data_IF_257946259909
#
_entry.id   IF_257946259909
#
_cell.length_a   1.000
_cell.length_b   1.000
_cell.length_c   1.000
_cell.angle_alpha   90.00
_cell.angle_beta   90.00
_cell.angle_gamma   90.00
#
_symmetry.space_group_name_H-M   'P 1'
#
loop_
_entity.id
_entity.type
_entity.pdbx_description
1 polymer ?
#
# COMPACT_ATOMS: atom_id res chain seq x y z
N UNK A 1 -0.06 13.31 -39.29
CA UNK A 1 -0.51 13.50 -37.56
C UNK A 1 0.58 12.29 -37.44
N UNK A 2 1.34 12.97 -36.32
CA UNK A 2 2.14 11.64 -36.13
C UNK A 2 2.66 11.81 -34.60
N UNK A 3 2.25 10.06 -33.99
CA UNK A 3 1.72 10.30 -32.93
C UNK A 3 3.37 9.74 -32.38
N UNK A 4 3.21 10.30 -30.89
CA UNK A 4 5.35 9.88 -30.46
C UNK A 4 4.29 8.80 -29.45
N UNK A 5 5.07 7.31 -29.48
CA UNK A 5 4.92 6.92 -28.73
C UNK A 5 6.44 6.44 -27.45
N UNK A 6 6.27 7.29 -26.31
CA UNK A 6 7.37 6.97 -25.18
C UNK A 6 7.05 6.00 -24.40
N UNK A 7 8.28 4.85 -25.06
CA UNK A 7 7.99 3.23 -23.93
C UNK A 7 8.86 3.60 -23.06
N UNK A 8 8.63 4.00 -21.59
CA UNK A 8 9.86 3.82 -20.57
C UNK A 8 9.62 2.43 -20.29
N UNK A 9 11.13 1.83 -19.92
CA UNK A 9 11.20 0.94 -19.64
C UNK A 9 11.32 0.51 -17.78
N UNK A 10 10.95 -0.04 -17.44
CA UNK A 10 10.92 0.46 -15.59
C UNK A 10 11.79 -0.98 -15.57
N UNK A 11 13.52 -1.13 -15.12
CA UNK A 11 14.17 -1.34 -14.17
C UNK A 11 13.44 -1.59 -12.84
N UNK A 12 12.60 -2.75 -12.46
CA UNK A 12 12.48 -2.57 -10.74
C UNK A 12 13.91 -3.35 -10.22
N UNK A 13 14.70 -2.68 -9.34
CA UNK A 13 15.40 -3.25 -8.61
C UNK A 13 13.86 -3.66 -7.30
N UNK A 14 13.73 -4.71 -7.17
CA UNK A 14 13.29 -5.00 -6.30
C UNK A 14 13.75 -5.29 -4.99
N UNK A 15 13.89 -4.79 -4.24
CA UNK A 15 14.64 -4.67 -2.48
C UNK A 15 13.72 -5.33 -2.04
N UNK A 16 13.98 -6.79 -1.17
CA UNK A 16 13.13 -7.66 -0.51
C UNK A 16 12.97 -6.59 0.88
N UNK A 17 11.67 -7.16 1.23
CA UNK A 17 11.25 -6.97 2.15
C UNK A 17 12.21 -7.29 3.85
N UNK A 18 12.86 -6.40 4.33
CA UNK A 18 13.78 -6.95 5.46
C UNK A 18 12.83 -7.84 6.28
N UNK A 19 12.17 -8.44 6.61
CA UNK A 19 12.00 -9.84 7.52
C UNK A 19 13.55 -10.22 8.45
N UNK A 20 13.05 -10.15 9.89
CA UNK A 20 13.89 -10.39 10.53
C UNK A 20 13.46 -11.69 11.92
N UNK A 21 14.03 -12.76 11.89
CA UNK A 21 13.98 -13.52 12.77
C UNK A 21 13.71 -14.90 12.60
N UNK A 22 12.75 -15.63 11.10
CA UNK A 22 12.87 -16.95 10.91
C UNK A 22 14.16 -17.10 10.09
N UNK A 23 13.93 -18.88 10.01
CA UNK A 23 15.32 -19.63 9.08
C UNK A 23 15.05 -19.78 7.87
N UNK A 24 13.99 -19.44 7.53
CA UNK A 24 13.22 -19.34 5.90
C UNK A 24 12.07 -18.33 6.07
N UNK A 25 12.30 -17.66 4.89
CA UNK A 25 11.63 -16.40 4.10
C UNK A 25 11.16 -16.99 2.77
N UNK A 26 9.57 -16.48 2.72
CA UNK A 26 9.46 -16.41 1.50
C UNK A 26 8.57 -15.27 1.24
N UNK A 27 8.80 -14.49 0.28
CA UNK A 27 7.71 -13.12 -0.31
C UNK A 27 6.97 -13.71 -1.58
N UNK A 28 5.61 -13.18 -1.06
CA UNK A 28 4.58 -13.88 -1.86
C UNK A 28 3.89 -12.65 -2.64
N UNK A 29 3.19 -12.47 -3.93
CA UNK A 29 2.36 -11.27 -3.81
C UNK A 29 1.03 -11.74 -3.68
N UNK A 30 0.30 -10.25 -2.94
CA UNK A 30 -1.05 -10.78 -2.79
C UNK A 30 -1.40 -10.49 -4.42
N UNK A 31 -3.34 -11.14 -3.99
CA UNK A 31 -3.84 -11.27 -5.02
C UNK A 31 -3.81 -12.11 -5.93
N UNK A 32 -3.24 -13.13 -5.51
CA UNK A 32 -2.95 -14.17 -6.83
C UNK A 32 -4.76 -14.74 -7.21
N UNK A 33 -4.80 -14.26 -8.21
CA UNK A 33 -5.62 -14.67 -9.29
C UNK A 33 -6.02 -16.18 -10.03
N UNK A 34 -4.88 -16.95 -10.10
CA UNK A 34 -4.52 -18.30 -11.04
C UNK A 34 -5.26 -19.17 -10.11
N UNK A 35 -4.74 -20.64 -9.90
CA UNK A 35 -5.70 -21.65 -9.69
C UNK A 35 -5.23 -22.26 -8.06
N UNK A 36 -5.73 -22.68 -7.33
CA UNK A 36 -4.96 -23.04 -6.00
C UNK A 36 -5.09 -24.83 -6.18
N UNK A 37 -4.24 -25.30 -5.31
CA UNK A 37 -3.06 -24.76 -4.61
C UNK A 37 -2.28 -23.91 -5.14
N UNK A 38 -2.12 -22.69 -4.65
CA UNK A 38 -1.00 -22.17 -5.13
C UNK A 38 0.35 -22.73 -4.48
N UNK A 39 1.20 -22.91 -5.12
CA UNK A 39 2.59 -23.92 -4.43
C UNK A 39 3.65 -22.51 -4.32
N UNK A 40 4.10 -22.16 -3.33
CA UNK A 40 5.36 -21.20 -3.32
C UNK A 40 6.35 -21.45 -3.28
N UNK A 41 7.03 -22.37 -2.15
CA UNK A 41 8.23 -22.32 -2.33
C UNK A 41 8.43 -24.06 -1.65
N UNK A 42 9.46 -24.77 -2.44
CA UNK A 42 9.89 -26.33 -1.60
C UNK A 42 10.60 -25.62 -0.30
N UNK A 43 10.52 -26.39 0.78
CA UNK A 43 11.10 -25.97 2.13
C UNK A 43 11.96 -27.28 1.92
N UNK A 44 13.31 -26.60 2.30
CA UNK A 44 14.99 -27.53 2.41
C UNK A 44 15.18 -28.47 3.57
N UNK A 45 13.92 -27.69 5.04
CA UNK A 45 14.43 -27.70 6.10
C UNK A 45 13.52 -29.45 6.14
N UNK A 46 12.20 -29.92 5.03
CA UNK A 46 11.51 -30.64 5.75
C UNK A 46 12.55 -32.52 4.44
N UNK A 47 12.99 -33.14 5.28
CA UNK A 47 13.14 -34.13 4.10
C UNK A 47 11.61 -35.20 3.31
N UNK A 48 11.93 -35.73 2.63
CA UNK A 48 11.23 -36.29 1.62
C UNK A 48 10.67 -37.75 2.87
N UNK A 49 11.32 -38.64 3.50
CA UNK A 49 10.73 -39.38 4.37
C UNK A 49 9.99 -39.06 5.73
N UNK A 50 9.61 -37.76 5.67
CA UNK A 50 8.84 -36.89 6.92
C UNK A 50 7.30 -37.49 7.11
N UNK A 51 6.59 -37.44 7.72
CA UNK A 51 5.50 -37.79 8.46
C UNK A 51 4.49 -36.92 9.19
N UNK A 52 3.21 -37.57 9.10
CA UNK A 52 2.65 -35.65 10.10
C UNK A 52 3.11 -34.88 9.84
N UNK A 53 2.74 -33.97 8.77
CA UNK A 53 3.49 -32.71 8.55
C UNK A 53 2.05 -32.08 8.87
N UNK A 54 2.35 -30.58 9.86
CA UNK A 54 1.15 -29.96 10.62
C UNK A 54 1.74 -28.91 10.48
N UNK A 55 1.40 -28.08 10.33
CA UNK A 55 1.72 -26.25 9.59
C UNK A 55 0.58 -25.74 11.10
N UNK A 56 1.15 -24.76 11.36
CA UNK A 56 0.17 -24.24 12.44
C UNK A 56 0.65 -22.43 12.65
N UNK A 57 -0.13 -22.00 13.15
CA UNK A 57 0.49 -19.91 13.02
C UNK A 57 -0.86 -19.36 11.66
N UNK A 58 -1.74 -19.90 11.34
CA UNK A 58 -2.23 -19.75 11.01
C UNK A 58 -4.18 -20.06 10.90
N UNK A 59 -4.11 -19.00 11.42
CA UNK A 59 -5.68 -19.30 12.03
C UNK A 59 -7.06 -19.36 10.89
N UNK A 60 -6.92 -18.94 9.70
CA UNK A 60 -7.59 -19.46 8.65
C UNK A 60 -7.57 -20.97 7.74
N UNK A 61 -6.27 -21.58 7.70
CA UNK A 61 -6.63 -22.69 7.42
C UNK A 61 -6.29 -22.71 6.20
N UNK A 62 -5.30 -21.18 5.40
CA UNK A 62 -4.47 -20.90 4.00
C UNK A 62 -3.58 -21.77 3.66
N UNK A 63 -2.84 -22.02 4.50
CA UNK A 63 -1.20 -22.98 3.90
C UNK A 63 -1.35 -24.33 4.21
N UNK A 64 -0.69 -24.69 3.84
CA UNK A 64 -0.20 -26.44 3.81
C UNK A 64 0.73 -26.89 3.13
N UNK A 65 1.14 -28.20 3.37
CA UNK A 65 2.46 -28.83 3.02
C UNK A 65 2.39 -29.88 2.55
N UNK A 66 2.49 -30.18 0.69
CA UNK A 66 2.41 -31.49 0.33
C UNK A 66 3.57 -31.48 -0.42
N UNK A 67 4.38 -32.78 -0.63
CA UNK A 67 5.53 -33.05 -1.45
C UNK A 67 6.51 -32.65 -1.16
N UNK A 68 6.60 -31.94 0.24
CA UNK A 68 8.00 -31.08 0.70
C UNK A 68 7.12 -29.42 -0.03
N UNK A 69 6.39 -28.97 -0.65
CA UNK A 69 6.55 -27.56 -0.81
C UNK A 69 5.30 -27.03 0.22
N UNK A 70 5.64 -25.74 0.54
CA UNK A 70 4.23 -25.03 1.19
C UNK A 70 3.56 -24.67 -0.06
N UNK A 71 1.84 -24.36 -0.16
CA UNK A 71 1.34 -24.01 -0.82
C UNK A 71 0.36 -23.18 -0.05
N UNK A 72 -0.71 -21.99 -0.75
CA UNK A 72 -1.80 -21.95 -0.52
C UNK A 72 -2.95 -21.92 -0.55
N UNK A 73 -4.09 -22.00 0.15
CA UNK A 73 -5.17 -22.13 -0.45
C UNK A 73 -6.40 -21.23 -1.09
N UNK A 74 -6.01 -20.26 -0.69
CA UNK A 74 -6.82 -18.52 -0.86
C UNK A 74 -5.91 -17.75 -1.31
N UNK A 75 -6.42 -16.85 -2.13
CA UNK A 75 -5.74 -15.21 -2.22
C UNK A 75 -4.94 -14.89 -0.87
N UNK A 76 -3.76 -14.38 -1.23
CA UNK A 76 -3.69 -13.52 0.12
C UNK A 76 -3.56 -11.65 -0.09
N UNK A 77 -3.94 -11.42 0.64
CA UNK A 77 -4.13 -9.89 1.06
C UNK A 77 -3.83 -9.19 2.14
N UNK A 78 -2.49 -8.43 1.98
CA UNK A 78 -1.80 -7.58 2.77
C UNK A 78 -2.23 -6.73 3.75
N UNK A 79 -3.08 -5.70 3.08
CA UNK A 79 -3.83 -5.23 3.53
C UNK A 79 -4.66 -5.58 5.35
N UNK A 80 -4.87 -7.31 4.74
CA UNK A 80 -5.41 -7.86 6.10
C UNK A 80 -4.76 -8.26 7.00
N UNK A 81 -3.44 -9.33 6.26
CA UNK A 81 -2.66 -9.64 7.11
C UNK A 81 -0.27 -9.95 6.08
N UNK A 82 -0.15 -8.76 6.66
CA UNK A 82 1.20 -8.16 5.68
C UNK A 82 2.13 -10.01 5.99
N UNK A 83 2.26 -10.89 7.42
CA UNK A 83 2.52 -11.79 7.04
C UNK A 83 2.32 -12.69 8.01
N UNK A 84 3.03 -14.30 7.85
CA UNK A 84 2.30 -15.16 8.91
C UNK A 84 3.87 -16.08 9.36
N UNK A 85 3.46 -16.12 10.27
CA UNK A 85 4.84 -16.77 11.09
C UNK A 85 4.18 -18.14 11.15
N UNK A 86 4.52 -18.99 10.47
CA UNK A 86 4.12 -20.62 10.21
C UNK A 86 5.20 -21.75 10.71
N UNK A 87 4.95 -22.31 11.94
CA UNK A 87 5.41 -23.70 12.63
C UNK A 87 5.08 -24.20 11.76
N UNK A 88 6.20 -25.21 11.01
CA UNK A 88 6.28 -26.77 10.16
C UNK A 88 6.69 -27.62 11.01
N UNK A 89 5.61 -28.53 11.63
CA UNK A 89 6.14 -29.86 12.43
C UNK A 89 5.97 -31.04 11.52
N UNK A 90 7.29 -32.07 12.00
CA UNK A 90 6.48 -33.58 11.40
C UNK A 90 7.20 -34.16 11.97
N UNK A 91 6.92 -35.79 11.86
CA UNK A 91 7.48 -36.57 12.43
C UNK A 91 8.79 -37.19 11.19
N UNK A 92 10.25 -37.16 12.13
CA UNK A 92 11.54 -37.63 11.24
C UNK A 92 11.93 -39.14 11.55
N UNK A 93 11.33 -40.13 11.22
CA UNK A 93 11.63 -41.32 11.91
C UNK A 93 11.09 -41.86 13.36
N UNK A 94 11.74 -41.44 14.55
CA UNK A 94 11.47 -41.22 15.61
C UNK A 94 11.34 -40.49 16.68
N UNK A 95 11.80 -38.91 15.89
CA UNK A 95 11.56 -37.57 16.71
C UNK A 95 11.04 -36.68 15.88
N UNK A 96 9.92 -36.05 16.22
CA UNK A 96 9.10 -34.88 15.90
C UNK A 96 9.97 -33.92 16.18
N UNK A 97 10.10 -33.21 14.63
CA UNK A 97 11.15 -31.92 14.47
C UNK A 97 9.98 -30.52 14.06
N UNK A 98 10.70 -29.66 14.06
CA UNK A 98 10.07 -28.27 13.49
C UNK A 98 11.10 -27.33 13.23
N UNK A 99 10.35 -26.25 12.58
CA UNK A 99 11.05 -25.51 12.23
C UNK A 99 10.03 -24.46 11.10
N UNK A 100 10.41 -22.99 11.77
CA UNK A 100 9.83 -21.69 11.47
C UNK A 100 9.59 -21.20 9.80
N UNK A 101 8.99 -20.98 9.39
CA UNK A 101 8.94 -20.13 8.22
C UNK A 101 7.74 -18.66 7.74
N UNK A 102 8.47 -17.68 7.64
CA UNK A 102 7.60 -16.40 7.40
C UNK A 102 7.37 -16.64 6.19
N UNK A 103 6.32 -15.84 5.54
CA UNK A 103 5.60 -15.77 4.91
C UNK A 103 5.40 -14.10 5.02
N UNK A 104 6.28 -13.47 3.95
CA UNK A 104 6.15 -11.60 3.75
C UNK A 104 5.17 -11.96 2.53
N UNK A 105 3.63 -11.09 2.74
CA UNK A 105 3.12 -10.75 1.73
C UNK A 105 3.34 -9.62 0.96
N UNK A 106 3.89 -9.49 -0.49
CA UNK A 106 4.03 -8.28 -1.13
C UNK A 106 3.27 -7.51 -1.67
N UNK A 107 3.10 -6.81 -1.27
CA UNK A 107 2.27 -5.55 -1.49
C UNK A 107 2.13 -4.86 -3.17
N UNK A 108 0.72 -4.74 -3.82
CA UNK A 108 0.71 -4.43 -4.67
C UNK A 108 -0.39 -3.06 -4.64
N UNK A 109 -0.23 -2.43 -5.76
CA UNK A 109 -1.10 -0.98 -5.86
C UNK A 109 -2.66 -1.49 -6.27
N UNK A 110 -3.27 -1.96 -5.07
CA UNK A 110 -4.97 -2.49 -5.26
C UNK A 110 -5.68 -1.33 -4.41
N UNK A 111 -5.70 -0.58 -3.88
CA UNK A 111 -6.30 0.20 -2.51
C UNK A 111 -6.43 1.50 -3.81
N UNK A 112 -6.72 2.57 -3.60
CA UNK A 112 -7.09 3.83 -4.27
C UNK A 112 -7.33 4.79 -3.23
N UNK A 113 -6.74 6.07 -2.98
CA UNK A 113 -6.10 7.06 -2.08
C UNK A 113 -8.23 7.07 -1.73
N UNK A 114 -8.28 7.45 -0.72
CA UNK A 114 -9.35 7.87 -0.03
C UNK A 114 -9.36 8.90 0.71
N UNK A 115 -9.69 10.59 0.52
CA UNK A 115 -10.18 11.20 1.71
C UNK A 115 -10.81 11.31 2.78
N UNK A 116 -9.77 11.91 3.86
CA UNK A 116 -10.32 11.86 5.01
C UNK A 116 -11.72 12.37 5.62
N UNK A 117 -11.98 13.33 4.90
CA UNK A 117 -13.48 14.23 4.90
C UNK A 117 -13.69 14.10 3.46
N UNK A 118 -15.23 13.10 3.66
CA UNK A 118 -16.00 13.84 2.02
C UNK A 118 -15.96 14.78 1.72
N UNK A 119 -15.81 15.98 2.53
CA UNK A 119 -16.40 17.31 2.27
C UNK A 119 -15.09 18.33 3.61
N UNK A 120 -14.60 19.28 2.91
CA UNK A 120 -13.82 19.99 3.71
C UNK A 120 -14.70 21.56 3.39
N UNK A 121 -14.18 22.15 4.77
CA UNK A 121 -14.34 23.77 4.63
C UNK A 121 -13.04 24.01 5.41
N UNK A 122 -12.51 25.50 4.48
CA UNK A 122 -11.43 25.80 4.62
C UNK A 122 -12.03 27.58 4.93
N UNK A 123 -11.49 28.42 6.12
CA UNK A 123 -12.01 29.64 5.95
C UNK A 123 -10.40 30.47 6.01
N UNK A 124 -10.48 31.55 5.20
CA UNK A 124 -9.16 32.26 5.23
C UNK A 124 -9.85 33.58 5.73
N UNK A 125 -8.45 33.69 6.90
CA UNK A 125 -8.70 35.38 7.25
C UNK A 125 -8.30 36.24 6.54
N UNK A 126 -8.96 37.86 6.92
CA UNK A 126 -8.72 38.66 6.49
C UNK A 126 -7.24 39.23 6.71
N UNK A 127 -6.53 39.59 5.37
CA UNK A 127 -5.22 40.02 5.38
C UNK A 127 -4.27 39.20 5.17
N UNK A 128 -4.36 37.59 5.13
CA UNK A 128 -3.94 36.17 4.84
C UNK A 128 -2.98 36.66 3.44
N UNK A 129 -2.04 36.58 3.88
CA UNK A 129 -0.59 36.52 2.59
C UNK A 129 -0.56 35.47 1.95
N UNK A 130 -0.07 35.46 0.58
CA UNK A 130 0.33 34.30 0.05
C UNK A 130 1.20 33.40 1.14
N UNK A 131 1.06 31.89 0.45
CA UNK A 131 1.91 31.01 0.67
C UNK A 131 1.68 30.28 2.19
N UNK A 132 0.90 31.32 3.21
CA UNK A 132 0.57 30.75 4.05
C UNK A 132 -0.73 29.89 4.41
N UNK A 133 -0.53 28.53 4.41
CA UNK A 133 -1.60 27.71 4.85
C UNK A 133 -2.65 28.08 6.14
N UNK A 134 -3.80 27.75 5.48
CA UNK A 134 -5.10 28.13 6.21
C UNK A 134 -5.57 26.88 6.52
N UNK A 135 -5.54 25.48 5.76
CA UNK A 135 -6.03 24.73 5.49
C UNK A 135 -5.33 23.07 5.27
N UNK A 136 -5.37 21.80 5.00
CA UNK A 136 -4.65 20.72 4.82
C UNK A 136 -5.67 19.64 4.49
N UNK A 137 -5.74 19.16 3.05
CA UNK A 137 -6.30 18.24 2.66
C UNK A 137 -5.94 17.20 3.18
N UNK A 138 -6.27 16.03 3.72
CA UNK A 138 -6.29 14.62 4.10
C UNK A 138 -6.41 13.47 3.37
N UNK A 139 -5.77 12.70 2.72
CA UNK A 139 -5.75 11.19 2.08
C UNK A 139 -5.63 10.03 3.18
N UNK A 140 -5.72 8.89 2.70
CA UNK A 140 -5.36 7.91 3.15
C UNK A 140 -5.76 6.59 1.83
N UNK A 141 -4.09 6.21 1.60
CA UNK A 141 -4.00 4.90 0.76
C UNK A 141 -3.97 3.91 2.15
N UNK A 142 -4.56 2.57 1.93
CA UNK A 142 -4.49 1.32 2.41
C UNK A 142 -3.02 0.47 1.89
N UNK A 143 -2.82 0.98 0.93
CA UNK A 143 -1.55 0.06 0.29
C UNK A 143 -0.15 0.54 1.41
N UNK A 144 0.94 -0.37 1.48
CA UNK A 144 2.13 -0.26 1.87
C UNK A 144 2.89 0.88 2.04
N UNK A 145 2.92 2.02 3.56
CA UNK A 145 3.32 3.05 3.42
C UNK A 145 5.18 2.79 3.05
N UNK A 146 5.88 1.95 2.58
CA UNK A 146 7.40 1.67 2.71
C UNK A 146 7.34 1.68 1.27
N UNK A 147 5.49 1.61 0.33
CA UNK A 147 6.03 1.57 -1.53
C UNK A 147 5.66 2.94 -1.94
N UNK A 148 5.46 3.15 -2.90
CA UNK A 148 5.38 4.16 -4.06
C UNK A 148 3.94 3.87 -3.97
N UNK A 149 3.49 3.03 -3.58
CA UNK A 149 1.53 2.65 -3.97
C UNK A 149 1.34 3.32 -2.99
N UNK A 150 1.55 3.87 -1.66
CA UNK A 150 0.90 4.36 -0.75
C UNK A 150 1.48 6.24 -0.82
N UNK A 151 1.85 6.34 -2.00
CA UNK A 151 2.88 7.89 -1.79
C UNK A 151 1.42 8.52 -2.57
N UNK A 152 1.22 9.87 -1.74
CA UNK A 152 -0.10 10.61 -1.98
C UNK A 152 0.27 11.73 -2.84
N UNK A 153 -0.51 12.00 -4.46
CA UNK A 153 -0.15 13.47 -4.51
C UNK A 153 -1.52 14.23 -5.01
N UNK A 154 -1.77 15.68 -4.10
CA UNK A 154 -3.24 16.64 -4.49
C UNK A 154 -2.48 17.82 -5.26
N UNK A 155 -3.96 17.61 -6.33
CA UNK A 155 -4.03 19.03 -7.00
C UNK A 155 -5.45 19.38 -7.08
N UNK A 156 -5.53 20.45 -7.03
CA UNK A 156 -6.99 21.56 -7.38
C UNK A 156 -7.11 21.29 -8.77
N UNK A 157 -8.80 20.10 -8.58
CA UNK A 157 -9.17 20.41 -10.20
C UNK A 157 -10.33 21.55 -10.83
N UNK A 158 -10.91 21.93 -9.71
CA UNK A 158 -11.56 23.62 -10.14
C UNK A 158 -11.46 24.58 -9.12
N UNK A 159 -11.39 25.77 -9.58
CA UNK A 159 -11.55 26.37 -8.53
C UNK A 159 -13.04 27.85 -9.05
N UNK A 160 -14.09 27.64 -8.04
CA UNK A 160 -14.89 28.75 -8.22
C UNK A 160 -15.38 29.74 -6.92
N UNK A 161 -15.62 30.83 -7.36
CA UNK A 161 -15.93 31.76 -8.61
C UNK A 161 -14.43 31.69 -9.14
N UNK A 162 -14.49 31.36 -10.79
CA UNK A 162 -13.50 32.28 -11.57
C UNK A 162 -13.49 33.69 -12.01
N UNK A 163 -14.28 33.86 -10.94
CA UNK A 163 -13.65 35.91 -10.97
C UNK A 163 -13.77 35.78 -9.62
N UNK A 164 -12.94 36.73 -8.79
CA UNK A 164 -11.53 37.61 -10.23
C UNK A 164 -10.78 36.84 -10.83
N UNK A 165 -9.99 36.02 -10.29
CA UNK A 165 -9.20 35.28 -11.06
C UNK A 165 -9.87 33.30 -10.77
N UNK A 166 -9.42 32.82 -11.50
CA UNK A 166 -9.30 31.05 -11.03
C UNK A 166 -7.91 30.73 -10.85
N UNK A 167 -7.46 31.16 -10.14
CA UNK A 167 -6.24 30.77 -10.06
C UNK A 167 -6.20 31.56 -7.89
N UNK A 168 -6.96 31.55 -6.94
CA UNK A 168 -6.71 32.14 -6.16
C UNK A 168 -6.38 31.74 -5.04
N UNK A 169 -6.27 29.64 -5.26
CA UNK A 169 -5.93 28.75 -4.25
C UNK A 169 -4.74 27.87 -4.50
N UNK A 170 -3.85 27.49 -3.61
CA UNK A 170 -2.61 26.76 -4.33
C UNK A 170 -3.01 25.33 -3.35
N UNK A 171 -2.67 24.38 -3.96
CA UNK A 171 -2.25 23.24 -2.96
C UNK A 171 -1.29 22.57 -3.25
N UNK A 172 -0.56 22.21 -2.14
CA UNK A 172 0.57 21.66 -2.15
C UNK A 172 0.67 20.07 -2.70
N UNK A 173 1.47 19.88 -3.31
CA UNK A 173 1.01 18.72 -3.56
C UNK A 173 1.51 17.29 -2.64
N UNK A 174 2.53 17.35 -1.99
CA UNK A 174 2.50 15.95 -1.28
C UNK A 174 2.17 16.67 0.13
N UNK A 175 1.84 17.73 1.08
CA UNK A 175 1.47 17.89 1.92
C UNK A 175 -0.23 18.06 2.36
N UNK A 176 -0.67 18.64 0.72
CA UNK A 176 -2.05 18.63 0.68
C UNK A 176 -2.22 20.05 1.81
N UNK A 177 -1.20 20.81 2.22
CA UNK A 177 -1.63 22.05 2.51
C UNK A 177 -2.12 23.14 1.30
N UNK A 178 -3.49 23.87 1.76
CA UNK A 178 -3.71 24.93 0.94
C UNK A 178 -3.24 26.29 1.28
N UNK A 179 -3.30 26.92 0.41
CA UNK A 179 -2.59 28.71 0.74
C UNK A 179 -3.26 29.30 -0.55
N UNK A 180 -3.37 30.59 0.02
CA UNK A 180 -3.77 31.76 -1.07
C UNK A 180 -2.29 31.60 -1.99
N UNK A 181 -2.94 32.33 -3.43
CA UNK A 181 -1.96 32.48 -4.22
C UNK A 181 -1.79 34.26 -4.64
N UNK A 182 -0.79 34.92 -5.17
CA UNK A 182 -1.13 36.44 -5.36
C UNK A 182 -2.48 37.38 -5.69
N UNK A 183 -3.38 36.01 -6.74
CA UNK A 183 -4.49 36.53 -7.09
C UNK A 183 -5.24 36.48 -6.04
N UNK A 184 -5.26 35.66 -5.36
CA UNK A 184 -5.81 35.08 -3.63
C UNK A 184 -5.60 35.92 -2.68
N UNK A 185 -4.25 36.58 -2.22
CA UNK A 185 -3.98 37.80 -1.42
C UNK A 185 -4.59 38.86 -1.95
N UNK A 186 -4.32 39.43 -3.37
CA UNK A 186 -5.09 40.91 -3.92
C UNK A 186 -6.46 41.02 -3.45
N UNK A 187 -7.36 39.68 -3.60
CA UNK A 187 -8.67 39.38 -3.52
C UNK A 187 -9.54 39.32 -2.15
N UNK A 188 -8.56 38.41 -1.45
CA UNK A 188 -8.91 38.32 -0.13
C UNK A 188 -9.79 39.12 0.44
N UNK A 189 -9.73 40.46 0.64
CA UNK A 189 -10.94 41.15 1.31
C UNK A 189 -12.64 41.09 1.09
N UNK A 190 -12.64 40.26 0.51
CA UNK A 190 -14.21 39.86 0.31
C UNK A 190 -14.87 38.22 0.48
N UNK A 191 -13.66 37.33 0.10
CA UNK A 191 -14.01 36.26 -0.20
C UNK A 191 -14.41 34.91 0.65
N UNK A 192 -15.22 34.42 0.98
CA UNK A 192 -15.55 32.70 1.77
C UNK A 192 -15.01 31.70 1.09
N UNK A 193 -14.27 30.76 0.79
CA UNK A 193 -14.06 29.72 -0.14
C UNK A 193 -14.74 28.66 0.44
N UNK A 194 -15.31 27.90 -0.38
CA UNK A 194 -16.10 26.40 0.14
C UNK A 194 -15.07 25.25 -0.58
N UNK A 195 -14.63 24.22 0.08
CA UNK A 195 -14.17 23.38 -0.54
C UNK A 195 -14.78 21.57 -0.83
N UNK A 196 -15.22 21.85 -1.91
CA UNK A 196 -15.90 20.23 -2.36
C UNK A 196 -15.74 19.06 -2.89
#
# INVERSE_FOLDING_TARGET
MSIFIITLTLVVLQTPAQCSGANLKIGVPENYDGIFPWYLAKLPNLPATSTDVVVTGDDEGIFGVEAGFLYALKPLDREKQPSYSLQVSFSASVQSQSFMVEVCVIDKNDNVPVFIEESMRGSVQLGLLKGISFMQVGASDRDDRNTAHADLRFSLMDQTPRIPSSHMFFIDSVTGEVSLTEDGELQAPHSTALFY
#
